data_IF_177739955948
#
_entry.id   IF_177739955948
#
_cell.length_a   1.000
_cell.length_b   1.000
_cell.length_c   1.000
_cell.angle_alpha   90.00
_cell.angle_beta   90.00
_cell.angle_gamma   90.00
#
_symmetry.space_group_name_H-M   'P 1'
#
loop_
_entity.id
_entity.type
_entity.pdbx_description
1 polymer ?
#
# COMPACT_ATOMS: atom_id res chain seq x y z
N UNK A 1 -13.15 -3.85 -15.12
CA UNK A 1 -12.44 -3.69 -16.33
C UNK A 1 -11.74 -5.29 -16.02
N UNK A 2 -10.85 -5.29 -14.64
CA UNK A 2 -10.21 -6.49 -14.52
C UNK A 2 -10.79 -7.55 -14.07
N UNK A 3 -11.96 -7.84 -13.43
CA UNK A 3 -13.12 -8.59 -13.49
C UNK A 3 -13.68 -8.98 -15.35
N UNK A 4 -13.88 -7.71 -15.89
CA UNK A 4 -14.38 -7.94 -17.60
C UNK A 4 -13.19 -8.80 -18.19
N UNK A 5 -11.92 -8.88 -17.75
CA UNK A 5 -10.79 -9.66 -18.61
C UNK A 5 -10.81 -10.85 -17.45
N UNK A 6 -11.43 -11.03 -16.56
CA UNK A 6 -10.96 -12.12 -16.14
C UNK A 6 -12.54 -13.24 -16.42
N UNK A 7 -13.69 -12.67 -17.09
CA UNK A 7 -14.50 -13.41 -17.32
C UNK A 7 -14.55 -13.42 -19.02
N UNK A 8 -13.26 -12.52 -19.79
CA UNK A 8 -13.31 -13.05 -21.04
C UNK A 8 -12.16 -14.29 -21.28
N UNK A 9 -11.40 -14.21 -19.97
CA UNK A 9 -10.43 -15.20 -20.15
C UNK A 9 -10.72 -16.62 -19.84
N UNK A 10 -11.67 -16.85 -18.90
CA UNK A 10 -11.99 -17.89 -17.87
C UNK A 10 -13.85 -18.17 -17.66
N UNK A 11 -14.53 -17.48 -18.71
CA UNK A 11 -15.52 -17.69 -19.26
C UNK A 11 -16.52 -18.70 -18.53
N UNK A 12 -16.04 -19.96 -18.70
CA UNK A 12 -16.68 -21.69 -18.11
C UNK A 12 -16.38 -21.89 -16.63
N UNK A 13 -15.38 -21.11 -16.14
CA UNK A 13 -14.93 -21.17 -14.96
C UNK A 13 -15.31 -20.69 -13.80
N UNK A 14 -16.15 -19.44 -14.63
CA UNK A 14 -16.89 -18.67 -14.04
C UNK A 14 -18.34 -18.84 -13.52
N UNK A 15 -19.25 -19.46 -14.60
CA UNK A 15 -19.88 -19.04 -14.74
C UNK A 15 -20.45 -20.93 -14.56
N UNK A 16 -19.95 -22.30 -14.73
CA UNK A 16 -20.00 -23.48 -14.06
C UNK A 16 -19.54 -23.66 -12.51
N UNK A 17 -18.86 -22.82 -12.80
CA UNK A 17 -17.83 -23.12 -11.06
C UNK A 17 -17.62 -24.26 -11.07
N UNK A 18 -16.03 -23.86 -10.17
CA UNK A 18 -15.20 -25.02 -10.01
C UNK A 18 -14.56 -24.89 -8.63
N UNK A 19 -14.29 -26.38 -8.03
CA UNK A 19 -13.48 -26.74 -6.94
C UNK A 19 -12.06 -26.68 -7.58
N UNK A 20 -11.51 -26.16 -7.91
CA UNK A 20 -10.03 -26.84 -8.30
C UNK A 20 -9.35 -27.55 -7.17
N UNK A 21 -8.63 -28.68 -7.27
CA UNK A 21 -8.53 -29.64 -7.09
C UNK A 21 -8.79 -30.08 -5.54
N UNK A 22 -7.88 -30.88 -4.90
CA UNK A 22 -7.99 -31.32 -3.82
C UNK A 22 -8.28 -30.12 -2.77
N UNK A 23 -7.36 -28.74 -2.97
CA UNK A 23 -7.50 -27.95 -2.10
C UNK A 23 -8.65 -26.86 -1.51
N UNK A 24 -9.72 -27.10 -2.65
CA UNK A 24 -11.18 -25.87 -2.39
C UNK A 24 -12.18 -27.28 -1.30
N UNK A 25 -11.79 -28.99 -1.40
CA UNK A 25 -12.53 -29.74 -0.68
C UNK A 25 -11.67 -29.84 1.22
N UNK A 26 -10.27 -29.44 1.03
CA UNK A 26 -9.63 -29.39 1.65
C UNK A 26 -10.14 -28.50 3.18
N UNK A 27 -10.19 -27.05 2.33
CA UNK A 27 -10.83 -25.77 2.84
C UNK A 27 -12.14 -25.62 3.30
N UNK A 28 -13.22 -26.55 2.81
CA UNK A 28 -14.23 -26.86 3.02
C UNK A 28 -14.41 -27.59 4.40
N UNK A 29 -13.79 -28.65 4.25
CA UNK A 29 -14.26 -29.87 5.30
C UNK A 29 -13.14 -29.34 6.60
N UNK A 30 -12.34 -28.43 6.27
CA UNK A 30 -11.70 -27.89 7.54
C UNK A 30 -12.31 -27.12 8.60
N UNK A 31 -12.97 -26.22 7.60
CA UNK A 31 -14.30 -25.02 8.16
C UNK A 31 -15.13 -25.87 8.66
N UNK A 32 -15.53 -27.29 8.10
CA UNK A 32 -17.04 -27.89 8.77
C UNK A 32 -16.72 -28.58 10.32
N UNK A 33 -14.92 -29.21 10.37
CA UNK A 33 -14.77 -29.81 11.20
C UNK A 33 -14.08 -28.77 12.68
N UNK A 34 -13.52 -27.58 12.28
CA UNK A 34 -13.25 -26.52 12.95
C UNK A 34 -13.49 -25.44 13.11
N UNK A 35 -14.13 -25.16 11.76
CA UNK A 35 -15.21 -23.41 12.52
C UNK A 35 -13.74 -22.45 12.25
N UNK A 36 -14.06 -21.69 12.90
CA UNK A 36 -13.18 -20.36 13.52
C UNK A 36 -11.98 -20.84 13.17
N UNK A 37 -11.58 -21.88 14.57
CA UNK A 37 -10.42 -22.29 14.16
C UNK A 37 -9.28 -22.30 13.09
N UNK A 38 -10.21 -22.84 12.10
CA UNK A 38 -9.71 -22.69 11.02
C UNK A 38 -8.75 -22.26 10.32
N UNK A 39 -8.94 -20.57 10.88
CA UNK A 39 -8.15 -19.13 10.00
C UNK A 39 -6.76 -19.39 10.37
N UNK A 40 -6.83 -19.96 11.64
CA UNK A 40 -4.66 -20.23 12.24
C UNK A 40 -4.09 -21.74 11.53
N UNK A 41 -5.09 -22.59 11.01
CA UNK A 41 -4.10 -23.72 10.58
C UNK A 41 -3.38 -23.51 9.10
N UNK A 42 -2.28 -23.83 9.21
CA UNK A 42 -1.75 -23.24 8.09
C UNK A 42 -1.92 -24.77 7.13
N UNK A 43 -1.86 -24.28 5.69
CA UNK A 43 -1.87 -25.08 4.43
C UNK A 43 -0.75 -25.30 3.72
N UNK A 44 -0.01 -25.90 3.59
CA UNK A 44 1.35 -26.06 2.45
C UNK A 44 2.05 -24.79 2.81
N UNK A 45 2.43 -25.30 4.80
CA UNK A 45 3.70 -23.76 5.17
C UNK A 45 2.78 -22.61 5.23
N UNK A 46 1.84 -22.16 4.52
CA UNK A 46 1.31 -20.65 4.68
C UNK A 46 -0.11 -20.82 5.58
N UNK A 47 -0.21 -19.58 5.68
CA UNK A 47 -1.73 -19.14 6.39
C UNK A 47 -2.61 -18.34 5.40
N UNK A 48 -3.14 -18.79 5.42
CA UNK A 48 -4.80 -19.26 4.17
C UNK A 48 -5.96 -18.37 4.34
N UNK A 49 -5.21 -17.01 5.52
CA UNK A 49 -6.59 -16.87 5.97
C UNK A 49 -8.06 -15.72 4.89
N UNK A 50 -7.33 -15.12 4.07
CA UNK A 50 -8.47 -14.75 3.64
C UNK A 50 -9.02 -16.08 2.72
N UNK A 51 -8.68 -16.71 2.04
CA UNK A 51 -9.26 -17.95 1.29
C UNK A 51 -10.12 -19.04 2.43
N UNK A 52 -9.89 -19.11 3.43
CA UNK A 52 -10.52 -19.19 4.78
C UNK A 52 -11.73 -18.78 5.15
N UNK A 53 -11.56 -17.22 5.25
CA UNK A 53 -12.74 -16.08 5.30
C UNK A 53 -14.07 -16.65 4.30
N UNK A 54 -13.42 -16.43 3.10
CA UNK A 54 -13.89 -16.88 1.62
C UNK A 54 -15.55 -18.63 1.81
N UNK A 55 -14.41 -19.33 2.41
CA UNK A 55 -15.05 -20.74 2.46
C UNK A 55 -15.89 -20.06 3.84
N UNK A 56 -15.69 -19.45 5.19
CA UNK A 56 -16.44 -19.52 6.19
C UNK A 56 -17.41 -18.43 6.18
N UNK A 57 -17.65 -17.52 4.95
CA UNK A 57 -18.86 -16.71 4.46
C UNK A 57 -19.43 -17.31 3.84
N UNK A 58 -19.31 -18.43 2.94
CA UNK A 58 -19.86 -18.93 2.56
C UNK A 58 -20.93 -20.62 3.40
N UNK A 59 -20.36 -21.03 4.00
CA UNK A 59 -20.84 -21.78 4.98
C UNK A 59 -22.07 -21.11 5.55
N UNK A 60 -21.97 -20.23 5.59
CA UNK A 60 -22.59 -19.05 6.95
C UNK A 60 -23.86 -19.18 5.80
N UNK A 61 -23.61 -18.49 4.62
CA UNK A 61 -24.79 -17.83 3.68
C UNK A 61 -25.45 -18.93 2.91
N UNK A 62 -24.94 -20.00 2.55
CA UNK A 62 -25.35 -21.01 1.30
C UNK A 62 -25.17 -22.36 1.85
N UNK A 63 -26.18 -23.34 1.05
CA UNK A 63 -25.67 -24.90 1.04
C UNK A 63 -24.60 -24.88 0.45
N UNK A 64 -23.92 -26.41 0.28
CA UNK A 64 -22.67 -26.35 -0.56
C UNK A 64 -22.75 -26.63 -1.79
N UNK A 65 -23.67 -26.99 -2.23
CA UNK A 65 -23.91 -26.90 -3.64
C UNK A 65 -23.60 -25.49 -4.54
N UNK A 66 -24.28 -24.40 -3.99
CA UNK A 66 -23.70 -23.41 -4.35
C UNK A 66 -22.18 -22.64 -4.35
N UNK A 67 -21.52 -23.91 -3.70
CA UNK A 67 -19.93 -22.94 -3.09
C UNK A 67 -19.17 -23.00 -4.36
N UNK A 68 -19.14 -23.86 -5.43
CA UNK A 68 -18.46 -23.89 -6.75
C UNK A 68 -18.68 -22.85 -7.36
N UNK A 69 -19.60 -22.47 -7.56
CA UNK A 69 -20.44 -20.81 -8.45
C UNK A 69 -20.16 -20.00 -7.14
N UNK A 70 -20.36 -19.75 -6.21
CA UNK A 70 -19.94 -18.70 -4.99
C UNK A 70 -18.60 -18.15 -5.08
N UNK A 71 -17.87 -19.32 -4.85
CA UNK A 71 -16.08 -19.53 -4.80
C UNK A 71 -15.64 -18.48 -6.10
N UNK A 72 -16.06 -18.96 -7.30
CA UNK A 72 -15.58 -18.39 -8.23
C UNK A 72 -16.01 -16.85 -8.60
N UNK A 73 -17.19 -16.81 -8.08
CA UNK A 73 -17.88 -15.11 -8.26
C UNK A 73 -17.09 -14.52 -7.37
N UNK A 74 -16.75 -14.89 -6.05
CA UNK A 74 -15.98 -14.47 -4.76
C UNK A 74 -14.49 -13.63 -5.55
N UNK A 75 -13.94 -14.82 -6.23
CA UNK A 75 -12.42 -14.48 -6.97
C UNK A 75 -12.74 -13.43 -7.57
N UNK A 76 -13.78 -13.79 -8.66
CA UNK A 76 -13.99 -12.19 -9.94
C UNK A 76 -14.12 -10.97 -9.03
N UNK A 77 -14.66 -10.73 -8.10
CA UNK A 77 -15.18 -9.98 -6.80
C UNK A 77 -13.63 -9.18 -6.42
N UNK A 78 -12.99 -10.30 -6.01
CA UNK A 78 -11.31 -9.89 -5.43
C UNK A 78 -11.01 -9.43 -6.66
N UNK A 79 -10.60 -9.91 -7.36
CA UNK A 79 -10.21 -9.57 -8.83
C UNK A 79 -10.44 -8.01 -9.39
N UNK A 80 -11.63 -8.07 -9.20
CA UNK A 80 -11.92 -6.49 -9.18
C UNK A 80 -11.64 -5.53 -8.17
N UNK A 81 -11.51 -6.11 -7.00
CA UNK A 81 -11.33 -5.06 -5.90
C UNK A 81 -9.28 -4.91 -5.60
N UNK A 82 -8.75 -5.73 -6.35
CA UNK A 82 -7.29 -5.70 -6.83
C UNK A 82 -7.35 -4.74 -7.72
N UNK A 83 -7.79 -5.02 -8.62
CA UNK A 83 -7.76 -4.23 -9.93
C UNK A 83 -7.99 -2.43 -9.76
N UNK A 84 -9.00 -2.31 -9.25
CA UNK A 84 -9.58 -0.84 -8.30
C UNK A 84 -8.34 -0.74 -7.71
N UNK A 85 -7.37 -1.11 -6.45
CA UNK A 85 -6.30 -0.67 -5.52
C UNK A 85 -5.35 -0.34 -6.50
N UNK A 86 -4.81 -1.45 -7.25
CA UNK A 86 -3.66 -1.03 -8.26
C UNK A 86 -4.25 0.61 -8.89
N UNK A 87 -5.32 0.58 -9.60
CA UNK A 87 -5.68 1.89 -10.26
C UNK A 87 -5.29 3.41 -9.14
N UNK A 88 -6.00 2.93 -7.59
CA UNK A 88 -5.60 3.85 -7.39
C UNK A 88 -4.63 3.88 -6.71
N UNK A 89 -3.27 3.34 -6.60
CA UNK A 89 -2.13 3.33 -5.89
C UNK A 89 -1.45 4.11 -7.34
N UNK A 90 -1.44 3.60 -8.50
CA UNK A 90 -0.87 4.36 -9.91
C UNK A 90 -1.43 5.79 -9.97
N UNK A 91 -2.95 5.86 -10.03
CA UNK A 91 -3.14 7.57 -9.61
C UNK A 91 -2.49 8.31 -8.78
N UNK A 92 -2.19 8.14 -7.62
CA UNK A 92 -1.55 8.64 -6.74
C UNK A 92 0.08 8.53 -7.40
N UNK A 93 0.60 7.78 -7.39
CA UNK A 93 2.49 7.37 -7.81
C UNK A 93 2.82 8.19 -9.06
N UNK A 94 1.55 8.08 -10.07
CA UNK A 94 2.44 8.31 -11.02
C UNK A 94 1.51 9.39 -11.60
N UNK A 95 1.76 11.15 -11.40
CA UNK A 95 1.30 12.18 -11.71
C UNK A 95 1.58 12.39 -13.03
N UNK A 96 0.56 13.15 -13.54
CA UNK A 96 1.03 14.18 -14.82
C UNK A 96 -0.31 14.17 -15.72
N UNK A 97 0.20 14.50 -17.15
CA UNK A 97 -0.60 14.97 -18.37
C UNK A 97 -1.37 13.19 -18.78
N UNK A 98 -2.42 13.56 -19.62
CA UNK A 98 -3.64 12.81 -19.98
C UNK A 98 -2.96 11.46 -20.19
N UNK A 99 -1.67 11.69 -20.95
CA UNK A 99 -1.09 10.27 -21.67
C UNK A 99 -0.32 9.61 -20.87
N UNK A 100 -0.74 9.63 -19.51
CA UNK A 100 -0.25 8.67 -18.78
C UNK A 100 -1.48 8.04 -17.89
N UNK A 101 -2.42 8.19 -18.68
CA UNK A 101 -3.64 7.58 -17.92
C UNK A 101 -3.49 6.00 -18.59
N UNK A 102 -3.06 6.20 -19.81
CA UNK A 102 -2.83 4.78 -20.65
C UNK A 102 -2.41 3.90 -19.68
N UNK A 103 -0.62 4.21 -18.72
CA UNK A 103 0.50 3.42 -18.29
C UNK A 103 -0.25 3.37 -16.85
N UNK A 104 -1.35 4.37 -15.86
CA UNK A 104 -2.29 3.54 -15.10
C UNK A 104 -2.73 2.69 -15.51
N UNK A 105 -3.78 2.49 -16.54
CA UNK A 105 -4.50 1.66 -16.80
C UNK A 105 -3.76 0.16 -17.05
N UNK A 106 -2.95 0.45 -17.88
CA UNK A 106 -1.69 -0.36 -18.00
C UNK A 106 -1.35 -1.36 -16.80
N UNK A 107 -0.69 -0.60 -15.60
CA UNK A 107 -0.77 -0.93 -14.29
C UNK A 107 -1.61 -1.86 -13.72
N UNK A 108 -2.33 -1.72 -13.51
CA UNK A 108 -3.61 -2.17 -13.15
C UNK A 108 -4.34 -3.38 -13.83
N UNK A 109 -4.11 -3.46 -15.13
CA UNK A 109 -4.37 -4.59 -15.35
C UNK A 109 -2.82 -5.87 -15.74
N UNK A 110 -2.07 -4.86 -15.62
CA UNK A 110 -0.43 -5.74 -15.91
C UNK A 110 -0.72 -7.33 -15.11
N UNK A 111 -1.17 -7.31 -13.68
CA UNK A 111 -1.49 -8.75 -12.87
C UNK A 111 -1.90 -10.31 -13.67
N UNK A 112 -3.16 -9.29 -14.68
CA UNK A 112 -4.40 -9.83 -15.12
C UNK A 112 -4.07 -10.47 -16.65
N UNK A 113 -3.03 -9.91 -17.55
CA UNK A 113 -2.10 -10.21 -18.54
C UNK A 113 -1.92 -11.23 -18.94
N UNK A 114 -0.97 -11.47 -17.56
CA UNK A 114 0.36 -12.74 -17.53
C UNK A 114 -0.25 -13.52 -18.05
N UNK A 115 0.17 -14.54 -18.83
CA UNK A 115 -0.16 -15.78 -19.00
C UNK A 115 0.13 -16.76 -18.17
N UNK A 116 -1.00 -16.85 -17.07
CA UNK A 116 -1.29 -18.09 -16.75
C UNK A 116 -2.17 -18.97 -16.19
N UNK A 117 -1.66 -20.27 -15.55
CA UNK A 117 -2.10 -21.67 -15.58
C UNK A 117 -3.95 -21.46 -15.49
N UNK A 118 -4.57 -22.13 -15.81
CA UNK A 118 -5.90 -21.72 -15.27
C UNK A 118 -6.10 -22.07 -13.90
N UNK A 119 -5.09 -23.24 -13.52
CA UNK A 119 -5.29 -23.65 -11.93
C UNK A 119 -4.70 -22.17 -11.02
N UNK A 120 -4.19 -21.37 -11.49
CA UNK A 120 -3.96 -20.01 -10.43
C UNK A 120 -5.15 -19.03 -10.89
N UNK A 121 -6.13 -19.23 -12.01
CA UNK A 121 -7.65 -18.27 -12.35
C UNK A 121 -8.09 -18.84 -11.45
N UNK A 122 -9.42 -17.89 -10.57
CA UNK A 122 -10.58 -18.32 -10.47
C UNK A 122 -10.73 -19.80 -9.41
N UNK A 123 -9.59 -19.59 -8.95
CA UNK A 123 -9.33 -20.31 -7.99
C UNK A 123 -9.49 -19.88 -6.39
N UNK A 124 -10.02 -20.19 -5.38
CA UNK A 124 -9.93 -19.28 -4.28
C UNK A 124 -8.83 -19.25 -3.36
N UNK A 125 -7.84 -20.61 -3.38
CA UNK A 125 -6.66 -21.33 -2.72
C UNK A 125 -5.56 -20.38 -3.06
N UNK A 126 -5.75 -19.52 -4.09
CA UNK A 126 -4.62 -18.92 -4.93
C UNK A 126 -4.62 -17.72 -5.27
N UNK A 127 -5.60 -17.21 -4.19
CA UNK A 127 -6.36 -15.65 -3.78
C UNK A 127 -4.89 -14.69 -3.86
N UNK A 128 -4.03 -15.44 -2.87
CA UNK A 128 -2.77 -15.06 -2.50
C UNK A 128 -1.53 -14.36 -2.97
N UNK A 129 -1.77 -14.92 -4.55
CA UNK A 129 -0.61 -14.25 -5.13
C UNK A 129 -1.04 -13.12 -5.79
N UNK A 130 -2.63 -12.92 -5.70
CA UNK A 130 -2.86 -11.33 -6.48
C UNK A 130 -2.60 -10.65 -4.89
N UNK A 131 -2.89 -10.78 -4.30
CA UNK A 131 -3.31 -10.29 -2.66
C UNK A 131 -2.38 -9.77 -2.20
N UNK A 132 -1.35 -10.73 -2.02
CA UNK A 132 -0.54 -10.26 -1.12
C UNK A 132 0.99 -8.90 -1.89
N UNK A 133 1.07 -9.29 -3.22
CA UNK A 133 1.72 -8.12 -4.28
C UNK A 133 0.56 -6.74 -3.72
N UNK A 134 0.04 -6.40 -3.55
CA UNK A 134 -1.15 -5.26 -3.25
C UNK A 134 -1.22 -5.04 -2.09
N UNK A 135 -1.19 -5.98 -0.81
CA UNK A 135 -1.13 -5.10 0.28
C UNK A 135 -0.38 -4.72 0.66
N UNK A 136 1.34 -5.30 0.00
CA UNK A 136 2.49 -4.62 0.00
C UNK A 136 2.67 -3.02 -0.52
N UNK A 137 2.38 -3.15 -2.08
CA UNK A 137 2.02 -2.02 -2.25
C UNK A 137 1.21 -0.60 -1.61
N UNK A 138 -0.07 -1.22 -0.67
CA UNK A 138 -0.69 -0.47 0.28
C UNK A 138 -0.06 0.20 1.17
N UNK A 139 0.76 -1.19 1.45
CA UNK A 139 1.61 -1.00 3.39
C UNK A 139 2.72 0.05 2.72
N UNK A 140 3.37 0.24 1.88
CA UNK A 140 4.21 1.34 1.24
C UNK A 140 3.98 2.41 0.77
N UNK A 141 2.44 2.60 0.36
CA UNK A 141 1.80 3.98 -0.15
C UNK A 141 1.65 4.63 1.32
N UNK A 142 0.92 3.74 2.60
CA UNK A 142 0.96 4.02 3.63
C UNK A 142 2.16 5.23 4.35
N UNK A 143 3.40 3.98 4.43
CA UNK A 143 4.60 4.23 5.18
C UNK A 143 5.24 5.52 4.56
N UNK A 144 4.85 5.53 2.95
CA UNK A 144 5.27 6.63 2.18
C UNK A 144 4.78 8.34 2.93
N UNK A 145 3.53 8.06 2.98
CA UNK A 145 2.28 9.50 2.87
C UNK A 145 2.86 9.78 4.27
N UNK A 146 2.96 8.59 5.24
CA UNK A 146 3.93 9.01 6.83
C UNK A 146 5.04 9.84 6.89
N UNK A 147 6.02 9.46 6.25
CA UNK A 147 7.52 10.36 6.12
C UNK A 147 6.69 11.50 5.43
N UNK A 148 6.32 11.75 3.94
CA UNK A 148 5.93 13.13 3.94
C UNK A 148 5.35 14.27 5.02
N UNK A 149 4.28 13.06 5.58
CA UNK A 149 3.47 14.08 6.42
C UNK A 149 4.72 14.94 7.57
N UNK A 150 5.35 13.75 8.26
CA UNK A 150 6.36 14.41 9.14
C UNK A 150 7.39 14.98 8.73
N UNK A 151 7.70 15.33 7.72
CA UNK A 151 9.05 16.07 6.54
C UNK A 151 7.93 17.52 6.67
N UNK A 152 7.03 17.54 6.17
CA UNK A 152 5.80 18.76 5.80
C UNK A 152 5.85 19.02 6.85
N UNK A 153 5.66 18.42 8.24
CA UNK A 153 5.49 18.86 9.60
C UNK A 153 6.71 19.84 10.22
N UNK A 154 7.76 18.93 9.84
CA UNK A 154 8.68 19.58 10.31
C UNK A 154 9.96 20.97 9.97
N UNK A 155 9.44 20.95 8.23
CA UNK A 155 9.81 22.33 7.43
C UNK A 155 8.71 23.47 7.71
N UNK A 156 7.51 22.75 8.34
CA UNK A 156 6.21 24.19 8.59
C UNK A 156 6.81 24.47 9.92
N UNK A 157 7.50 23.97 11.30
CA UNK A 157 8.27 24.14 12.02
C UNK A 157 9.35 24.90 12.26
N UNK A 158 10.22 24.77 11.20
CA UNK A 158 11.12 25.49 11.13
C UNK A 158 10.79 26.68 10.52
N UNK A 159 10.29 26.79 9.59
CA UNK A 159 9.85 28.33 9.00
C UNK A 159 9.71 29.04 10.34
N UNK A 160 8.56 28.11 11.10
CA UNK A 160 7.98 29.05 11.92
C UNK A 160 8.87 29.78 13.12
N UNK A 161 9.63 29.36 13.63
CA UNK A 161 11.02 29.70 13.85
C UNK A 161 12.11 30.49 13.55
N UNK A 162 12.22 30.41 12.02
CA UNK A 162 12.80 31.31 10.90
C UNK A 162 12.60 32.90 11.13
N UNK A 163 11.11 32.93 10.75
CA UNK A 163 9.70 33.89 10.90
C UNK A 163 9.87 34.31 12.02
N UNK A 164 10.27 34.04 13.09
CA UNK A 164 10.40 34.88 14.52
C UNK A 164 11.31 35.90 14.88
N UNK A 165 11.09 37.50 14.65
CA UNK A 165 12.47 37.54 14.76
C UNK A 165 12.70 37.84 15.93
N UNK A 166 13.85 38.38 15.98
CA UNK A 166 14.66 38.16 17.97
C UNK A 166 13.94 39.87 18.55
N UNK A 167 12.76 39.13 18.40
CA UNK A 167 11.15 40.16 19.19
C UNK A 167 12.72 39.70 20.77
N UNK A 168 13.59 40.75 21.04
CA UNK A 168 14.28 40.35 22.39
C UNK A 168 15.85 40.77 22.75
N UNK A 169 15.88 41.42 21.93
CA UNK A 169 17.35 42.50 22.04
C UNK A 169 16.85 43.69 22.34
N UNK A 170 16.10 44.40 23.03
CA UNK A 170 16.04 45.78 23.17
C UNK A 170 17.32 46.11 24.37
N UNK A 171 18.22 46.93 22.80
CA UNK A 171 19.18 47.51 23.73
C UNK A 171 18.77 48.66 24.72
N UNK A 172 18.88 48.74 25.61
CA UNK A 172 19.12 49.67 26.87
C UNK A 172 19.85 50.55 26.90
N UNK A 173 20.01 51.74 26.27
CA UNK A 173 21.21 52.85 26.51
C UNK A 173 21.26 53.44 27.77
N UNK A 174 21.87 53.14 28.91
CA UNK A 174 22.11 54.30 30.21
C UNK A 174 23.29 54.93 29.69
N UNK A 175 23.29 56.13 29.33
CA UNK A 175 24.51 57.08 29.53
C UNK A 175 24.23 57.65 30.86
N UNK A 176 25.73 57.54 31.13
CA UNK A 176 25.48 58.45 32.34
C UNK A 176 26.77 57.89 33.55
N UNK A 177 28.02 57.84 33.43
CA UNK A 177 29.32 58.04 33.99
C UNK A 177 30.79 57.72 33.71
N UNK A 178 31.02 58.76 32.75
CA UNK A 178 32.34 58.87 32.95
C UNK A 178 33.60 57.76 33.80
N UNK A 179 34.79 57.86 33.32
CA UNK A 179 36.00 57.03 33.99
C UNK A 179 36.94 56.30 32.81
N UNK A 180 37.71 56.75 31.79
CA UNK A 180 38.79 56.16 31.51
C UNK A 180 39.72 54.81 31.80
N UNK A 181 39.38 54.22 30.06
CA UNK A 181 40.49 52.90 29.61
C UNK A 181 40.08 52.66 27.80
N UNK A 182 40.82 53.40 27.27
CA UNK A 182 42.56 52.66 27.03
C UNK A 182 42.31 51.30 26.21
N UNK A 183 43.08 51.54 24.84
CA UNK A 183 43.37 50.63 24.00
C UNK A 183 42.83 49.91 23.08
N UNK A 184 43.19 49.96 21.89
CA UNK A 184 43.24 48.62 20.82
C UNK A 184 42.75 48.52 19.58
N UNK A 185 42.04 49.35 18.90
CA UNK A 185 42.55 48.50 17.68
C UNK A 185 43.04 47.50 17.05
N UNK A 186 42.51 46.29 16.35
CA UNK A 186 43.25 45.13 16.28
C UNK A 186 42.48 45.34 14.44
N UNK A 187 43.30 45.82 13.31
CA UNK A 187 42.98 45.43 12.22
C UNK A 187 43.80 43.98 12.34
N UNK A 188 42.95 42.71 11.74
CA UNK A 188 43.21 41.72 11.33
C UNK A 188 42.84 41.19 9.72
N UNK A 189 43.29 41.40 9.10
CA UNK A 189 43.76 41.04 7.41
C UNK A 189 44.19 39.62 7.29
N UNK A 190 43.62 38.37 7.00
CA UNK A 190 43.86 37.35 5.79
C UNK A 190 43.06 36.62 5.83
N UNK A 191 42.60 36.22 4.42
CA UNK A 191 42.66 34.97 3.45
C UNK A 191 41.82 33.68 3.78
N UNK A 192 40.86 33.50 2.95
CA UNK A 192 40.71 32.26 2.35
C UNK A 192 41.22 30.89 2.92
N UNK A 193 40.56 29.88 2.82
CA UNK A 193 40.53 28.64 3.22
C UNK A 193 39.33 28.02 2.57
N UNK A 194 39.43 27.62 1.15
CA UNK A 194 38.45 26.61 0.81
C UNK A 194 39.18 24.62 1.24
N UNK A 195 37.96 24.00 1.79
CA UNK A 195 38.46 22.66 1.42
C UNK A 195 37.78 22.10 0.85
N UNK A 196 38.13 21.58 0.27
CA UNK A 196 37.41 20.74 -1.00
C UNK A 196 38.10 19.17 -0.14
N UNK A 197 37.52 17.98 0.42
CA UNK A 197 37.56 16.72 -0.21
C UNK A 197 36.26 16.40 -0.24
#
# INVERSE_FOLDING_TARGET
MCALLCLYRYPHRVFHGFLWAEDGVIFIREDAKTGISAFWTSYADYLHTVPRLIVRGWSLAAAPERFPHGFAWTCVAVYFMVGAALFALSRRHISGKPARRRLRACCSRAPFLVPQSPEIFVNITNLQWFLAPVLTLILLDLCMRRARAVENSLDKRLRMRQAKPAAGRSDQPDEGGDGNRCFATFQGNSSSMRLAW
#
